data_IF_727050170203
#
_entry.id   IF_727050170203
#
_cell.length_a   1.000
_cell.length_b   1.000
_cell.length_c   1.000
_cell.angle_alpha   90.00
_cell.angle_beta   90.00
_cell.angle_gamma   90.00
#
_symmetry.space_group_name_H-M   'P 1'
#
loop_
_entity.id
_entity.type
_entity.pdbx_description
1 polymer ?
#
# COMPACT_ATOMS: atom_id res chain seq x y z
N UNK A 1 -14.63 -1.25 -19.74
CA UNK A 1 -13.08 -1.76 -19.59
C UNK A 1 -12.50 -1.03 -20.34
N UNK A 2 -10.90 -0.44 -19.77
CA UNK A 2 -10.18 0.45 -20.56
C UNK A 2 -9.44 -0.76 -21.56
N UNK A 3 -9.72 -1.59 -22.10
CA UNK A 3 -8.99 -2.34 -23.42
C UNK A 3 -7.21 -2.55 -23.12
N UNK A 4 -6.98 -2.15 -22.02
CA UNK A 4 -5.59 -2.22 -21.68
C UNK A 4 -5.21 -2.79 -20.29
N UNK A 5 -4.32 -3.10 -19.83
CA UNK A 5 -3.42 -3.46 -18.55
C UNK A 5 -3.73 -2.70 -17.33
N UNK A 6 -4.33 -2.67 -16.69
CA UNK A 6 -5.25 -2.01 -15.49
C UNK A 6 -3.75 -1.88 -13.94
N UNK A 7 -3.15 -1.14 -13.85
CA UNK A 7 -2.57 -0.63 -12.60
C UNK A 7 -3.23 -0.36 -11.57
N UNK A 8 -3.64 -0.72 -10.41
CA UNK A 8 -4.22 -0.35 -9.43
C UNK A 8 -3.32 0.14 -7.55
N UNK A 9 -3.54 1.02 -7.16
CA UNK A 9 -2.73 1.57 -6.17
C UNK A 9 -3.23 0.70 -4.96
N UNK A 10 -2.90 0.10 -4.08
CA UNK A 10 -3.39 -0.48 -2.67
C UNK A 10 -2.80 0.36 -1.68
N UNK A 11 -4.12 1.30 -0.53
CA UNK A 11 -3.44 1.77 0.44
C UNK A 11 -4.38 1.26 1.28
N UNK A 12 -3.70 1.42 3.02
CA UNK A 12 -4.99 1.62 3.70
C UNK A 12 -5.92 2.26 3.54
N UNK A 13 -7.07 1.75 4.30
CA UNK A 13 -8.87 1.57 4.15
C UNK A 13 -9.25 1.69 2.46
N UNK A 14 -8.21 1.12 1.36
CA UNK A 14 -8.88 0.90 0.00
C UNK A 14 -9.40 -0.67 -0.09
N UNK A 15 -10.06 -1.24 -1.17
CA UNK A 15 -10.57 -2.36 -1.48
C UNK A 15 -8.98 -3.38 -1.58
N UNK A 16 -8.84 -4.64 -0.92
CA UNK A 16 -7.64 -5.52 -1.15
C UNK A 16 -7.02 -5.46 -2.13
N UNK A 17 -5.81 -6.47 -2.34
CA UNK A 17 -5.10 -6.70 -3.63
C UNK A 17 -6.13 -7.58 -3.93
N UNK A 18 -6.79 -8.73 -3.87
CA UNK A 18 -7.94 -9.68 -3.53
C UNK A 18 -8.79 -8.88 -4.73
N UNK A 19 -10.13 -7.75 -3.76
CA UNK A 19 -10.78 -7.37 -4.12
C UNK A 19 -10.47 -6.45 -5.41
N UNK A 20 -9.31 -5.68 -5.72
CA UNK A 20 -8.70 -5.30 -6.75
C UNK A 20 -8.95 -6.22 -7.78
N UNK A 21 -8.20 -6.82 -7.63
CA UNK A 21 -7.87 -8.29 -9.00
C UNK A 21 -9.09 -8.44 -9.21
N UNK A 22 -10.30 -8.94 -8.43
CA UNK A 22 -11.65 -8.64 -9.23
C UNK A 22 -12.16 -7.77 -9.88
N UNK A 23 -11.73 -6.87 -9.42
CA UNK A 23 -12.40 -5.33 -10.04
C UNK A 23 -11.96 -5.11 -11.58
N UNK A 24 -10.64 -6.15 -11.59
CA UNK A 24 -9.93 -5.76 -13.22
C UNK A 24 -8.47 -5.47 -12.85
N UNK A 25 -7.75 -4.77 -11.87
CA UNK A 25 -6.97 -4.47 -12.02
C UNK A 25 -5.66 -5.73 -12.63
N UNK A 26 -5.11 -5.49 -13.25
CA UNK A 26 -4.41 -6.34 -13.72
C UNK A 26 -2.58 -6.53 -13.23
N UNK A 27 -2.35 -5.48 -12.55
CA UNK A 27 -1.18 -4.85 -11.27
C UNK A 27 -1.25 -4.28 -10.11
N UNK A 28 -1.52 -4.71 -8.97
CA UNK A 28 -1.39 -3.83 -7.48
C UNK A 28 0.09 -3.61 -7.69
N UNK A 29 0.03 -2.11 -7.17
CA UNK A 29 1.02 -1.52 -6.79
C UNK A 29 0.74 -0.78 -4.82
N UNK A 30 1.26 -0.61 -4.28
CA UNK A 30 1.99 0.28 -2.95
C UNK A 30 2.55 1.23 -2.82
N UNK A 31 2.33 2.07 -3.57
CA UNK A 31 3.32 3.40 -3.51
C UNK A 31 4.49 2.91 -2.89
N UNK A 32 4.82 3.96 -2.56
CA UNK A 32 5.86 4.27 -1.27
C UNK A 32 4.94 4.13 0.26
N UNK A 33 3.79 3.79 0.74
CA UNK A 33 3.26 3.30 1.67
C UNK A 33 3.24 2.45 2.67
N UNK A 34 4.06 0.92 2.09
CA UNK A 34 4.77 0.34 3.01
C UNK A 34 5.99 0.47 3.82
N UNK A 35 6.96 1.48 2.99
CA UNK A 35 8.14 2.38 3.36
C UNK A 35 7.55 3.58 4.22
N UNK A 36 6.76 4.07 4.55
CA UNK A 36 6.33 4.84 5.17
C UNK A 36 5.75 4.63 6.37
N UNK A 37 4.93 3.30 5.99
CA UNK A 37 4.45 2.81 7.32
C UNK A 37 5.80 2.09 8.18
N UNK A 38 6.92 1.09 7.50
CA UNK A 38 8.39 1.00 8.43
C UNK A 38 9.18 2.10 9.00
N UNK A 39 8.57 3.38 8.33
CA UNK A 39 9.58 4.29 8.85
C UNK A 39 9.30 5.06 9.80
N UNK A 40 7.47 4.92 10.44
CA UNK A 40 6.80 5.27 11.26
C UNK A 40 7.37 4.54 13.16
N UNK A 41 7.00 3.43 12.29
CA UNK A 41 7.41 2.03 13.16
C UNK A 41 8.61 2.49 14.00
N UNK A 42 9.98 2.36 12.50
CA UNK A 42 11.77 2.94 13.20
C UNK A 42 11.31 4.50 14.01
N UNK A 43 10.45 5.23 13.76
CA UNK A 43 10.18 6.52 14.99
C UNK A 43 10.01 6.18 16.10
N UNK A 44 8.58 4.94 16.25
CA UNK A 44 8.18 4.78 17.67
C UNK A 44 9.52 4.20 18.41
N UNK A 45 10.12 3.70 17.65
CA UNK A 45 11.27 2.55 18.27
C UNK A 45 12.19 3.86 18.70
N UNK A 46 12.72 4.36 17.62
CA UNK A 46 13.95 5.24 18.46
C UNK A 46 13.13 6.57 19.19
N UNK A 47 11.94 6.76 19.25
CA UNK A 47 11.59 7.83 20.59
C UNK A 47 11.68 6.83 21.93
N UNK A 48 11.17 5.55 21.61
CA UNK A 48 11.45 5.24 23.31
C UNK A 48 12.69 5.02 23.69
N UNK A 49 14.06 5.05 22.62
CA UNK A 49 15.38 5.08 23.56
C UNK A 49 15.71 6.48 24.11
N UNK A 50 15.00 7.60 23.46
CA UNK A 50 15.66 8.91 24.04
C UNK A 50 14.83 9.28 25.23
N UNK A 51 13.57 8.47 25.96
CA UNK A 51 13.37 8.49 27.07
C UNK A 51 14.09 8.13 28.09
#
# INVERSE_FOLDING_TARGET
QAGVPVNALCKPGTPSPRELGALGATRVTFGGGLHAQALETVREMAAGLIG
#
